data_IF_567205729493
#
_entry.id   IF_567205729493
#
_cell.length_a   1.000
_cell.length_b   1.000
_cell.length_c   1.000
_cell.angle_alpha   90.00
_cell.angle_beta   90.00
_cell.angle_gamma   90.00
#
_symmetry.space_group_name_H-M   'P 1'
#
loop_
_entity.id
_entity.type
_entity.pdbx_description
1 polymer ?
#
# COMPACT_ATOMS: atom_id res chain seq x y z
N UNK A 1 3.24 -17.65 -10.55
CA UNK A 1 1.82 -16.82 -10.77
C UNK A 1 2.35 -15.50 -10.44
N UNK A 2 1.81 -14.19 -11.22
CA UNK A 2 2.35 -13.03 -11.08
C UNK A 2 1.62 -12.17 -9.56
N UNK A 3 2.07 -11.24 -9.01
CA UNK A 3 1.12 -10.39 -8.45
C UNK A 3 0.63 -9.49 -9.14
N UNK A 4 -0.28 -9.48 -8.88
CA UNK A 4 -1.44 -8.04 -9.54
C UNK A 4 -2.19 -7.19 -8.37
N UNK A 5 -1.70 -5.91 -8.38
CA UNK A 5 -1.92 -4.91 -7.61
C UNK A 5 -3.14 -4.07 -8.39
N UNK A 6 -4.11 -3.45 -7.74
CA UNK A 6 -5.17 -2.34 -7.91
C UNK A 6 -4.34 -0.76 -8.35
N UNK A 7 -4.14 -0.07 -9.48
CA UNK A 7 -3.29 1.00 -9.49
C UNK A 7 -4.36 1.71 -9.84
N UNK A 8 -4.54 2.58 -8.40
CA UNK A 8 -5.33 4.01 -8.78
C UNK A 8 -5.17 5.09 -9.61
N UNK A 9 -3.85 4.98 -10.39
CA UNK A 9 -3.38 5.83 -11.41
C UNK A 9 -4.64 5.88 -12.42
N UNK A 10 -4.53 4.15 -12.62
CA UNK A 10 -5.03 3.88 -14.56
C UNK A 10 -6.35 2.97 -13.58
N UNK A 11 -6.96 2.82 -12.49
CA UNK A 11 -8.04 2.55 -11.95
C UNK A 11 -8.47 1.12 -12.56
N UNK A 12 -7.25 0.26 -12.41
CA UNK A 12 -7.43 -1.04 -13.09
C UNK A 12 -6.83 -1.91 -12.65
N UNK A 13 -6.51 -3.68 -12.23
CA UNK A 13 -5.80 -4.05 -11.69
C UNK A 13 -4.52 -4.80 -13.23
N UNK A 14 -3.24 -4.20 -12.43
CA UNK A 14 -1.83 -4.11 -13.67
C UNK A 14 -1.24 -5.51 -12.88
N UNK A 15 -0.32 -6.11 -13.67
CA UNK A 15 0.91 -7.36 -13.25
C UNK A 15 1.60 -5.50 -12.35
N UNK A 16 2.14 -6.52 -11.04
CA UNK A 16 3.32 -6.07 -10.50
C UNK A 16 4.89 -6.54 -10.80
N UNK A 17 5.25 -5.20 -10.96
CA UNK A 17 6.87 -5.59 -11.91
C UNK A 17 7.51 -4.63 -11.10
N UNK A 18 8.45 -5.25 -9.85
CA UNK A 18 9.42 -4.29 -9.19
C UNK A 18 10.56 -3.87 -10.15
N UNK A 19 11.08 -2.33 -9.61
CA UNK A 19 12.02 -1.58 -10.46
C UNK A 19 13.20 -2.11 -10.12
N UNK A 20 13.61 -3.09 -9.22
CA UNK A 20 14.65 -3.55 -9.29
C UNK A 20 14.89 -5.19 -8.98
N UNK A 21 15.11 -5.97 -9.52
CA UNK A 21 15.00 -7.83 -9.05
C UNK A 21 15.22 -8.00 -7.57
N UNK A 22 14.11 -8.67 -7.02
CA UNK A 22 14.11 -9.13 -5.50
C UNK A 22 14.15 -7.64 -4.72
N UNK A 23 13.75 -6.43 -4.92
CA UNK A 23 14.04 -5.56 -3.85
C UNK A 23 12.03 -4.97 -4.18
N UNK A 24 11.99 -4.38 -3.21
CA UNK A 24 10.73 -3.22 -3.55
C UNK A 24 10.35 -2.64 -2.30
N UNK A 25 10.24 -1.18 -2.55
CA UNK A 25 10.31 -0.08 -2.01
C UNK A 25 8.60 0.15 -1.88
N UNK A 26 8.20 1.05 -0.99
CA UNK A 26 7.18 0.91 -0.54
C UNK A 26 6.88 1.71 0.68
N UNK A 27 5.70 2.79 0.48
CA UNK A 27 6.03 4.39 1.71
C UNK A 27 4.12 3.71 1.68
N UNK A 28 3.68 4.56 2.75
CA UNK A 28 2.22 4.00 3.16
C UNK A 28 2.52 5.39 4.52
N UNK A 29 1.47 6.16 4.19
CA UNK A 29 1.17 7.34 5.10
C UNK A 29 1.14 7.26 6.68
N UNK A 30 1.57 7.61 7.61
CA UNK A 30 1.54 7.42 9.08
C UNK A 30 0.52 8.39 9.52
N UNK A 31 0.12 7.76 10.66
CA UNK A 31 -0.68 9.18 11.49
C UNK A 31 -0.38 10.16 12.32
N UNK A 32 -1.00 11.17 12.23
CA UNK A 32 -0.94 12.82 12.63
C UNK A 32 -0.89 12.26 14.17
N UNK A 33 -0.46 12.47 14.91
CA UNK A 33 0.36 12.11 16.23
C UNK A 33 -0.11 12.75 16.99
N UNK A 34 -0.93 13.88 16.90
CA UNK A 34 -1.84 14.61 18.08
C UNK A 34 -2.98 14.16 18.97
N UNK A 35 -3.11 12.90 18.78
CA UNK A 35 -4.48 11.79 19.89
C UNK A 35 -4.09 10.00 19.52
N UNK A 36 -4.89 9.64 20.03
CA UNK A 36 -4.91 8.60 19.99
C UNK A 36 -5.52 7.79 18.70
N UNK A 37 -4.63 6.68 18.18
CA UNK A 37 -5.16 6.09 17.15
C UNK A 37 -6.87 5.45 17.20
N UNK A 38 -7.59 5.30 16.05
CA UNK A 38 -8.66 5.03 15.60
C UNK A 38 -8.99 3.66 14.93
N UNK A 39 -10.11 3.19 14.98
CA UNK A 39 -10.13 1.60 14.28
C UNK A 39 -9.93 2.04 12.82
N UNK A 40 -10.04 3.07 11.98
CA UNK A 40 -9.89 3.55 10.90
C UNK A 40 -8.12 3.75 10.71
N UNK A 41 -7.54 3.87 11.35
CA UNK A 41 -6.09 3.84 11.49
C UNK A 41 -5.46 1.97 11.19
N UNK A 42 -6.49 1.09 12.26
CA UNK A 42 -5.72 -0.12 12.29
C UNK A 42 -6.45 -0.73 10.83
N UNK A 43 -7.24 -0.25 10.84
CA UNK A 43 -7.72 -0.45 9.03
C UNK A 43 -6.56 -0.53 7.99
N UNK A 44 -6.45 0.29 7.58
CA UNK A 44 -5.47 0.96 6.69
C UNK A 44 -4.56 -0.16 7.13
N UNK A 45 -3.50 -0.02 8.11
CA UNK A 45 -2.44 -0.71 8.64
C UNK A 45 -2.81 -2.45 8.52
N UNK A 46 -3.54 -2.91 8.27
CA UNK A 46 -4.06 -4.64 8.64
C UNK A 46 -4.23 -5.04 7.46
N UNK A 47 -5.35 -4.47 6.99
CA UNK A 47 -6.33 -4.69 6.20
C UNK A 47 -6.66 -4.42 4.78
#
# INVERSE_FOLDING_TARGET
MAIKLYNSLHRKKEIFEPLEEGFVGIYVCGPTVYGHSHLGHAKSYVS
#
